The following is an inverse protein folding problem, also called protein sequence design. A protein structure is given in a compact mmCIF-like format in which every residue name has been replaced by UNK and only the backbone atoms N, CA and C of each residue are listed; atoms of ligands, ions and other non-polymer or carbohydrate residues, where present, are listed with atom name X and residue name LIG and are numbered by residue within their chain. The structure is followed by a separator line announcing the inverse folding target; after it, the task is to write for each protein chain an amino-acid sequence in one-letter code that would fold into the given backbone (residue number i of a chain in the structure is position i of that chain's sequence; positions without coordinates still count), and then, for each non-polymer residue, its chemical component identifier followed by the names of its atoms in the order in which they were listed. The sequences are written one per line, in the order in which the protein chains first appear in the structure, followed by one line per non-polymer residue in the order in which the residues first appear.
data_IF_366648056402
#
_entry.id   IF_366648056402
#
_cell.length_a   1.000
_cell.length_b   1.000
_cell.length_c   1.000
_cell.angle_alpha   90.00
_cell.angle_beta   90.00
_cell.angle_gamma   90.00
#
_symmetry.space_group_name_H-M   'P 1'
#
loop_
_entity.id
_entity.type
_entity.pdbx_description
1 polymer ?
#
# COMPACT_ATOMS: atom_id res chain seq x y z
N UNK A 1 -47.69 -51.20 2.02
CA UNK A 1 -47.42 -49.94 2.43
C UNK A 1 -46.28 -49.03 1.88
N UNK A 2 -46.59 -48.11 2.05
CA UNK A 2 -45.48 -47.02 1.16
C UNK A 2 -44.78 -46.83 2.21
N UNK A 3 -43.22 -46.87 1.53
CA UNK A 3 -41.97 -46.23 2.25
C UNK A 3 -41.13 -45.27 1.36
N UNK A 4 -41.69 -44.21 1.85
CA UNK A 4 -40.84 -42.81 1.35
C UNK A 4 -39.49 -43.27 1.72
N UNK A 5 -38.04 -42.63 0.60
CA UNK A 5 -36.96 -42.93 0.54
C UNK A 5 -36.98 -41.25 0.26
N UNK A 6 -36.35 -40.20 1.24
CA UNK A 6 -35.73 -39.35 1.22
C UNK A 6 -34.24 -39.22 1.43
N UNK A 7 -33.69 -38.80 0.10
CA UNK A 7 -32.07 -38.77 0.74
C UNK A 7 -32.25 -37.59 0.46
N UNK A 8 -31.14 -37.45 1.53
CA UNK A 8 -30.61 -35.96 1.65
C UNK A 8 -29.12 -35.88 0.96
N UNK A 9 -29.43 -34.90 -0.42
CA UNK A 9 -27.67 -34.66 -0.76
C UNK A 9 -27.18 -33.42 -0.23
N UNK A 10 -25.97 -33.54 0.33
CA UNK A 10 -24.93 -33.04 0.85
C UNK A 10 -23.98 -32.69 -0.32
N UNK A 11 -24.00 -31.21 -0.82
CA UNK A 11 -22.59 -31.08 -1.81
C UNK A 11 -21.68 -30.59 -0.83
N UNK A 12 -20.50 -31.01 -0.66
CA UNK A 12 -18.98 -30.89 -0.16
C UNK A 12 -18.06 -30.30 -1.39
N UNK A 13 -17.76 -29.10 -1.65
CA UNK A 13 -17.27 -28.31 -2.02
C UNK A 13 -15.93 -28.16 -2.09
N UNK A 14 -14.82 -29.16 -2.11
CA UNK A 14 -13.66 -28.70 -1.87
C UNK A 14 -12.95 -28.09 -2.40
N UNK A 15 -12.73 -26.84 -2.21
CA UNK A 15 -11.59 -25.88 -2.92
C UNK A 15 -10.28 -26.45 -2.39
N UNK A 16 -9.35 -26.92 -3.60
CA UNK A 16 -7.63 -27.31 -3.44
C UNK A 16 -6.99 -26.06 -3.92
N UNK A 17 -6.92 -25.35 -2.79
CA UNK A 17 -5.54 -24.17 -3.27
C UNK A 17 -4.10 -25.61 -3.68
N UNK A 18 -3.76 -24.84 -4.67
CA UNK A 18 -1.69 -25.40 -5.32
C UNK A 18 -0.97 -24.70 -3.95
N UNK A 19 -0.54 -25.19 -3.45
CA UNK A 19 0.80 -24.77 -2.89
C UNK A 19 1.99 -24.41 -3.50
N UNK A 20 2.33 -23.48 -4.14
CA UNK A 20 3.20 -23.55 -4.76
C UNK A 20 4.59 -23.01 -3.73
N UNK A 21 5.27 -24.03 -3.13
CA UNK A 21 5.92 -24.46 -2.46
C UNK A 21 7.48 -23.88 -3.25
N UNK A 22 7.96 -22.70 -3.08
CA UNK A 22 9.01 -22.30 -3.55
C UNK A 22 9.97 -22.45 -2.70
N UNK A 23 10.91 -22.86 -2.44
CA UNK A 23 12.24 -22.99 -1.82
C UNK A 23 13.09 -22.14 -1.20
N UNK A 24 13.66 -22.18 0.29
CA UNK A 24 14.78 -21.39 0.81
C UNK A 24 15.80 -21.56 0.13
N UNK A 25 16.66 -20.77 -0.45
CA UNK A 25 18.01 -20.45 -0.55
C UNK A 25 18.68 -19.71 0.19
N UNK A 26 19.18 -20.57 1.44
CA UNK A 26 20.43 -19.36 2.39
C UNK A 26 21.99 -19.36 1.58
N UNK A 27 22.09 -18.19 0.93
CA UNK A 27 23.62 -17.89 0.37
C UNK A 27 23.38 -16.51 0.76
N UNK A 28 24.66 -16.38 1.81
CA UNK A 28 24.67 -14.35 2.03
C UNK A 28 25.72 -14.30 1.10
N UNK A 29 25.64 -13.52 0.10
CA UNK A 29 26.17 -12.52 -0.40
C UNK A 29 26.30 -11.50 0.02
N UNK A 30 27.38 -10.61 -0.07
CA UNK A 30 27.57 -9.24 0.46
C UNK A 30 26.89 -8.41 -0.66
N UNK A 31 25.73 -7.84 -0.94
CA UNK A 31 25.07 -6.97 -1.55
C UNK A 31 26.21 -5.52 -0.94
N UNK A 32 27.04 -5.33 -1.93
CA UNK A 32 27.43 -3.56 -1.75
C UNK A 32 26.33 -3.09 -1.93
N UNK A 33 25.68 -1.86 -1.47
CA UNK A 33 24.61 -1.12 -1.43
C UNK A 33 25.24 0.02 -2.57
N UNK A 34 25.13 -0.46 -3.27
CA UNK A 34 24.81 1.09 -4.66
C UNK A 34 23.67 1.30 -4.59
N UNK A 35 23.03 2.79 -4.07
CA UNK A 35 22.12 3.43 -4.19
C UNK A 35 21.12 3.12 -5.44
N UNK A 36 20.24 2.55 -5.57
CA UNK A 36 19.38 2.33 -6.41
C UNK A 36 19.08 3.46 -6.68
N UNK A 37 19.22 4.27 -8.09
CA UNK A 37 18.96 5.53 -8.37
C UNK A 37 17.57 5.36 -8.59
N UNK A 38 16.70 5.85 -8.21
CA UNK A 38 15.14 6.09 -8.00
C UNK A 38 14.91 6.74 -9.71
N UNK A 39 14.66 6.40 -10.47
CA UNK A 39 14.13 6.65 -11.83
C UNK A 39 12.90 7.58 -11.72
N UNK A 40 12.77 8.50 -11.73
CA UNK A 40 11.48 9.66 -11.70
C UNK A 40 10.53 8.83 -12.71
N UNK A 41 9.72 7.72 -12.24
CA UNK A 41 8.64 7.47 -12.51
C UNK A 41 7.78 8.66 -12.92
N UNK A 42 7.53 9.46 -14.00
CA UNK A 42 6.40 10.52 -14.30
C UNK A 42 5.33 9.88 -14.85
N UNK A 43 5.14 10.08 -13.16
CA UNK A 43 3.26 9.52 -12.77
C UNK A 43 2.71 10.59 -13.27
N UNK A 44 1.25 10.33 -13.54
CA UNK A 44 0.27 11.60 -14.31
C UNK A 44 0.29 12.51 -13.23
N UNK A 45 -0.50 13.98 -13.58
CA UNK A 45 -0.48 14.56 -12.60
C UNK A 45 -1.61 14.64 -11.70
N UNK A 46 -2.12 15.18 -10.82
CA UNK A 46 -3.39 14.93 -9.94
C UNK A 46 -4.03 16.04 -10.47
N UNK A 47 -5.98 15.86 -10.40
CA UNK A 47 -6.66 17.13 -10.35
C UNK A 47 -6.91 17.81 -8.97
N UNK A 48 -6.09 19.05 -9.21
CA UNK A 48 -6.23 20.00 -7.76
C UNK A 48 -7.62 19.57 -7.02
N UNK A 49 -7.44 19.84 -5.74
CA UNK A 49 -8.83 20.00 -4.90
C UNK A 49 -9.39 18.01 -4.91
N UNK A 50 -9.03 17.11 -5.89
CA UNK A 50 -9.69 16.03 -5.63
C UNK A 50 -9.35 15.00 -4.77
N UNK A 51 -9.43 14.21 -3.98
CA UNK A 51 -9.21 13.06 -3.17
C UNK A 51 -9.06 11.60 -3.75
N UNK A 52 -7.97 11.33 -3.40
CA UNK A 52 -7.54 10.23 -3.76
C UNK A 52 -6.76 8.84 -2.56
N UNK A 53 -6.89 7.38 -3.26
CA UNK A 53 -6.70 6.75 -2.21
C UNK A 53 -4.93 6.62 -2.15
N UNK A 54 -4.32 6.07 -1.54
CA UNK A 54 -2.95 5.58 -1.68
C UNK A 54 -2.60 4.96 -2.84
N UNK A 55 -3.06 3.62 -2.62
CA UNK A 55 -3.47 3.17 -4.01
C UNK A 55 -3.87 3.65 -5.34
N UNK A 56 -4.53 4.60 -5.20
CA UNK A 56 -5.08 5.11 -6.77
C UNK A 56 -3.93 6.35 -6.83
N UNK A 57 -2.91 6.86 -6.06
CA UNK A 57 -1.74 7.93 -6.60
C UNK A 57 -0.82 6.37 -7.31
N UNK A 58 -0.77 5.38 -6.06
CA UNK A 58 0.76 4.51 -6.54
C UNK A 58 0.37 3.54 -7.84
N UNK A 59 -0.72 3.18 -8.23
CA UNK A 59 -1.24 2.08 -9.28
C UNK A 59 -1.85 2.78 -10.78
N UNK A 60 -2.80 3.89 -10.25
CA UNK A 60 -3.73 4.36 -11.32
C UNK A 60 -2.66 5.37 -11.45
N UNK A 61 -2.21 6.70 -11.07
CA UNK A 61 -1.40 7.98 -11.55
C UNK A 61 -0.28 7.68 -11.48
N UNK A 62 0.23 6.10 -11.36
CA UNK A 62 1.56 6.11 -11.41
C UNK A 62 2.91 6.81 -10.55
N UNK A 63 2.48 7.40 -9.67
CA UNK A 63 2.94 8.42 -8.60
C UNK A 63 3.97 7.66 -8.14
N UNK A 64 5.38 7.83 -7.75
CA UNK A 64 6.28 6.97 -7.05
C UNK A 64 5.52 6.77 -5.19
N UNK A 65 5.81 5.61 -5.46
CA UNK A 65 4.95 5.57 -3.38
C UNK A 65 6.15 6.37 -2.66
N UNK A 66 7.48 6.42 -2.90
CA UNK A 66 8.20 7.26 -2.09
C UNK A 66 7.50 9.06 -2.07
N UNK A 67 7.14 9.60 -3.36
CA UNK A 67 6.62 10.44 -3.05
C UNK A 67 5.79 11.37 -2.49
N UNK A 68 5.15 9.83 -2.26
CA UNK A 68 3.59 9.81 -1.57
C UNK A 68 4.17 9.91 0.23
N UNK A 69 4.74 8.75 0.15
CA UNK A 69 4.90 8.60 1.75
C UNK A 69 5.82 9.80 2.37
N UNK A 70 7.04 10.49 1.36
CA UNK A 70 7.24 11.14 1.99
C UNK A 70 6.93 12.52 2.61
N UNK A 71 6.14 12.73 1.56
CA UNK A 71 4.92 13.86 1.76
C UNK A 71 3.90 13.98 2.74
N UNK A 72 3.63 12.59 3.24
CA UNK A 72 2.58 11.89 4.02
C UNK A 72 3.40 12.05 5.48
N UNK A 73 4.60 11.69 5.34
CA UNK A 73 5.62 11.67 6.94
C UNK A 73 5.97 13.47 7.22
N UNK A 74 6.12 14.15 6.42
CA UNK A 74 5.85 15.74 6.89
C UNK A 74 4.93 15.86 7.33
N UNK A 75 3.98 15.51 7.11
CA UNK A 75 2.85 16.34 7.94
C UNK A 75 2.16 15.24 9.24
N UNK A 76 2.65 13.58 9.01
CA UNK A 76 2.38 12.94 10.22
C UNK A 76 3.17 12.29 10.83
N UNK A 77 4.29 12.83 10.63
CA UNK A 77 5.22 12.22 11.83
C UNK A 77 5.14 12.00 13.11
N UNK A 78 4.56 12.80 13.87
CA UNK A 78 4.64 12.99 15.15
C UNK A 78 3.50 12.24 16.10
N UNK A 79 2.15 11.68 14.78
CA UNK A 79 1.29 11.18 14.88
C UNK A 79 1.18 9.83 14.55
N UNK A 80 1.95 9.73 13.47
CA UNK A 80 2.17 8.22 13.01
C UNK A 80 3.86 7.80 12.73
N UNK A 81 4.29 8.23 14.11
CA UNK A 81 5.76 7.65 14.24
C UNK A 81 5.98 6.11 13.82
N UNK A 82 5.44 5.04 13.94
CA UNK A 82 5.78 3.69 13.48
C UNK A 82 6.00 3.88 12.11
N UNK A 83 4.70 4.17 11.20
CA UNK A 83 5.01 4.44 9.89
C UNK A 83 6.02 5.34 9.28
N UNK A 84 6.36 6.48 10.13
CA UNK A 84 7.69 7.69 9.43
C UNK A 84 8.53 6.80 9.75
N UNK A 85 9.17 6.60 11.29
CA UNK A 85 9.83 6.40 11.62
C UNK A 85 11.03 6.62 11.18
N UNK A 86 11.61 5.08 9.96
CA UNK A 86 12.17 5.04 9.37
C UNK A 86 12.65 6.23 7.90
N UNK A 87 11.51 6.87 7.67
CA UNK A 87 11.44 8.15 6.87
C UNK A 87 12.37 9.08 6.93
N UNK A 88 11.97 9.59 8.67
CA UNK A 88 11.97 10.62 8.95
C UNK A 88 13.60 10.52 9.85
N UNK A 89 14.05 9.20 10.32
CA UNK A 89 15.14 9.18 11.20
C UNK A 89 16.59 9.88 11.19
N UNK A 90 16.88 11.02 12.33
CA UNK A 90 17.84 11.61 12.38
C UNK A 90 18.79 10.77 12.92
N UNK A 91 19.87 11.46 12.55
CA UNK A 91 19.96 12.05 11.22
C UNK A 91 20.47 11.68 9.73
N UNK A 92 20.48 10.89 9.56
CA UNK A 92 20.59 10.36 8.25
C UNK A 92 18.72 9.40 7.86
N UNK A 93 17.69 11.11 7.28
CA UNK A 93 16.96 10.35 6.47
C UNK A 93 16.94 9.11 5.30
N UNK A 94 15.64 8.01 5.41
CA UNK A 94 16.14 6.96 4.58
C UNK A 94 15.89 7.48 3.40
N UNK A 95 16.13 7.41 2.20
CA UNK A 95 15.39 7.56 0.94
C UNK A 95 14.34 6.75 0.77
N UNK A 96 13.85 5.31 1.46
CA UNK A 96 12.99 4.48 1.36
C UNK A 96 12.32 4.57 2.76
N UNK A 97 11.10 5.17 2.71
CA UNK A 97 9.99 5.02 3.39
C UNK A 97 9.06 3.35 3.81
N UNK A 98 8.89 3.17 4.38
CA UNK A 98 8.07 2.35 4.64
C UNK A 98 6.33 2.72 4.55
N UNK A 99 5.35 2.22 4.19
CA UNK A 99 3.96 1.68 3.27
C UNK A 99 3.28 1.63 4.79
N UNK A 100 3.61 1.45 5.54
CA UNK A 100 2.73 1.33 6.59
C UNK A 100 1.04 1.41 6.57
N UNK A 101 0.79 0.69 7.66
CA UNK A 101 -0.96 0.72 7.32
C UNK A 101 -1.56 2.22 7.48
N UNK A 102 -0.73 3.11 7.70
CA UNK A 102 -1.23 4.32 8.45
C UNK A 102 -1.50 5.31 7.08
N UNK A 103 -0.22 4.94 6.53
CA UNK A 103 0.03 5.81 4.69
C UNK A 103 -1.39 4.76 3.80
N UNK A 104 -1.28 3.53 3.85
CA UNK A 104 -2.08 2.46 2.97
C UNK A 104 -2.99 2.96 3.18
N UNK A 105 -3.94 3.00 4.25
CA UNK A 105 -5.27 3.04 4.42
C UNK A 105 -5.73 4.46 3.97
N UNK A 106 -5.13 5.07 3.43
CA UNK A 106 -5.55 6.83 4.16
C UNK A 106 -5.82 7.63 2.64
N UNK A 107 -6.71 9.01 2.74
CA UNK A 107 -7.35 9.66 1.78
C UNK A 107 -6.13 11.05 2.01
N UNK A 108 -5.83 11.40 0.54
CA UNK A 108 -4.99 12.58 0.22
C UNK A 108 -5.57 13.20 -0.90
N UNK A 109 -5.70 14.82 -0.72
CA UNK A 109 -6.48 15.74 -1.25
C UNK A 109 -5.13 16.39 -2.55
N UNK A 110 -5.42 16.02 -3.72
CA UNK A 110 -4.11 16.67 -4.38
C UNK A 110 -4.11 18.21 -4.49
N UNK A 111 -3.09 18.92 -4.28
CA UNK A 111 -3.11 20.02 -4.27
C UNK A 111 -2.43 20.96 -5.74
N UNK A 112 -1.79 19.61 -6.62
CA UNK A 112 -1.87 19.94 -7.82
C UNK A 112 -0.05 19.37 -8.07
N UNK A 113 0.04 19.08 -9.44
CA UNK A 113 1.31 18.10 -10.18
C UNK A 113 1.10 16.69 -9.54
N UNK A 114 2.28 16.39 -8.26
CA UNK A 114 2.40 15.00 -7.77
C UNK A 114 2.01 15.74 -6.53
N UNK A 115 1.80 17.09 -6.05
CA UNK A 115 1.83 17.11 -4.27
C UNK A 115 0.62 16.62 -3.87
N UNK A 116 0.60 16.32 -2.73
CA UNK A 116 -1.13 15.71 -2.20
C UNK A 116 -0.60 15.88 -0.69
N UNK A 117 -1.99 16.34 0.24
CA UNK A 117 -1.87 16.92 1.89
C UNK A 117 -2.72 15.69 2.57
N UNK A 118 -2.56 15.12 3.53
CA UNK A 118 -2.72 14.08 4.25
C UNK A 118 -4.42 14.41 4.04
N UNK A 119 -5.84 13.93 4.66
CA UNK A 119 -7.13 14.09 4.73
C UNK A 119 -7.47 13.77 5.79
N UNK A 120 -7.41 12.24 5.82
CA UNK A 120 -7.43 11.10 6.87
C UNK A 120 -7.40 9.86 6.88
N UNK A 121 -7.06 8.79 7.86
CA UNK A 121 -7.00 7.62 7.78
C UNK A 121 -8.28 6.88 8.09
N UNK A 122 -8.51 5.70 7.01
CA UNK A 122 -9.24 5.19 7.06
C UNK A 122 -9.18 3.95 7.41
N UNK A 123 -10.31 2.69 7.57
CA UNK A 123 -9.81 1.39 7.84
C UNK A 123 -9.60 0.87 6.16
N UNK A 124 -10.46 1.06 5.55
CA UNK A 124 -10.47 1.18 3.94
C UNK A 124 -10.42 2.47 3.10
N UNK A 125 -9.65 2.79 1.88
CA UNK A 125 -10.37 3.54 1.08
C UNK A 125 -10.46 3.07 -0.20
N UNK A 126 -11.45 3.99 -0.66
CA UNK A 126 -12.39 3.28 -1.98
C UNK A 126 -12.35 4.37 -2.97
N UNK A 127 -12.08 4.94 -3.70
CA UNK A 127 -12.29 5.86 -4.61
C UNK A 127 -12.03 7.58 -3.92
N UNK A 128 -11.18 7.95 -3.40
CA UNK A 128 -10.94 9.03 -2.75
C UNK A 128 -11.75 9.12 -1.14
N UNK A 129 -12.38 7.98 -0.86
CA UNK A 129 -13.27 7.83 0.27
C UNK A 129 -12.91 7.18 1.35
N UNK A 130 -13.35 7.37 2.85
CA UNK A 130 -12.79 6.54 3.64
C UNK A 130 -14.38 5.55 3.41
N UNK A 131 -14.37 4.21 3.64
CA UNK A 131 -15.32 3.26 3.40
C UNK A 131 -15.38 2.63 4.89
#
# INVERSE_FOLDING_TARGET
MKIYLVAITIFANAFALPSSHSSASNEAETVAFEPAQVLPSDGANCQPGLRYCYGQIVQDLKVNKQTILHQYCDQRYEWDALSCHACKKFPWPLDYCWDGPGAWNSVFECKGGQQYTFKERCNWCQAGKCV
#
